data_IF_176366687145
#
_entry.id   IF_176366687145
#
_cell.length_a   1.000
_cell.length_b   1.000
_cell.length_c   1.000
_cell.angle_alpha   90.00
_cell.angle_beta   90.00
_cell.angle_gamma   90.00
#
_symmetry.space_group_name_H-M   'P 1'
#
loop_
_entity.id
_entity.type
_entity.pdbx_description
1 polymer ?
#
# COMPACT_ATOMS: atom_id res chain seq x y z
N UNK A 1 -47.61 7.92 39.24
CA UNK A 1 -47.49 6.33 39.29
C UNK A 1 -46.09 6.28 38.33
N UNK A 2 -45.02 5.74 38.49
CA UNK A 2 -43.78 5.81 38.09
C UNK A 2 -44.05 4.43 37.24
N UNK A 3 -42.91 4.85 36.27
CA UNK A 3 -42.68 4.14 35.01
C UNK A 3 -41.33 4.12 34.66
N UNK A 4 -40.25 4.13 35.04
CA UNK A 4 -38.95 4.44 35.01
C UNK A 4 -38.85 3.22 34.62
N UNK A 5 -38.31 3.09 32.81
CA UNK A 5 -37.91 2.25 31.99
C UNK A 5 -36.42 2.31 31.82
N UNK A 6 -35.33 1.30 32.71
CA UNK A 6 -33.94 1.01 33.04
C UNK A 6 -34.07 0.32 31.97
N UNK A 7 -33.41 1.22 30.24
CA UNK A 7 -32.32 0.47 29.38
C UNK A 7 -31.25 -0.59 30.19
N UNK A 8 -32.20 -1.19 29.99
CA UNK A 8 -30.89 -3.04 30.38
C UNK A 8 -29.67 -2.74 29.59
N UNK A 9 -28.76 -2.59 29.22
CA UNK A 9 -28.09 -1.99 28.33
C UNK A 9 -27.51 -3.58 27.84
N UNK A 10 -27.64 -4.60 26.49
CA UNK A 10 -27.69 -5.85 26.37
C UNK A 10 -26.34 -6.66 26.97
N UNK A 11 -25.96 -7.45 27.24
CA UNK A 11 -24.49 -7.87 28.14
C UNK A 11 -23.93 -8.91 26.89
N UNK A 12 -24.29 -9.19 25.71
CA UNK A 12 -24.38 -9.36 24.63
C UNK A 12 -23.11 -8.36 23.87
N UNK A 13 -23.48 -6.97 23.56
CA UNK A 13 -22.70 -6.34 22.80
C UNK A 13 -21.34 -5.84 23.53
N UNK A 14 -21.25 -5.61 24.87
CA UNK A 14 -19.66 -5.37 25.37
C UNK A 14 -19.04 -6.72 25.16
N UNK A 15 -19.23 -7.90 25.56
CA UNK A 15 -18.66 -8.72 25.35
C UNK A 15 -17.98 -9.10 24.26
N UNK A 16 -18.88 -8.97 23.15
CA UNK A 16 -18.38 -8.87 21.64
C UNK A 16 -17.71 -7.45 21.38
N UNK A 17 -17.79 -6.32 21.92
CA UNK A 17 -16.55 -5.01 21.49
C UNK A 17 -15.09 -5.68 21.81
N UNK A 18 -14.99 -6.22 23.09
CA UNK A 18 -14.13 -6.32 23.79
C UNK A 18 -13.33 -7.36 23.04
N UNK A 19 -13.49 -8.33 22.36
CA UNK A 19 -12.95 -9.56 21.94
C UNK A 19 -12.67 -9.28 20.54
N UNK A 20 -12.79 -7.99 19.88
CA UNK A 20 -12.71 -7.20 18.70
C UNK A 20 -11.52 -6.32 19.12
N UNK A 21 -11.55 -5.69 20.38
CA UNK A 21 -10.45 -5.13 20.35
C UNK A 21 -9.16 -5.90 21.16
N UNK A 22 -9.35 -6.63 21.59
CA UNK A 22 -8.15 -7.53 21.66
C UNK A 22 -7.83 -8.10 20.95
N UNK A 23 -8.47 -8.81 19.66
CA UNK A 23 -7.77 -9.33 18.58
C UNK A 23 -7.22 -8.11 17.34
N UNK A 24 -7.77 -6.78 17.56
CA UNK A 24 -6.99 -6.29 16.79
C UNK A 24 -5.79 -5.79 16.98
N UNK A 25 -5.75 -5.63 18.64
CA UNK A 25 -4.42 -5.56 19.92
C UNK A 25 -3.56 -6.22 19.03
N UNK A 26 -3.88 -8.08 18.96
CA UNK A 26 -2.87 -9.06 18.57
C UNK A 26 -2.46 -8.54 17.55
N UNK A 27 -3.42 -8.26 16.54
CA UNK A 27 -2.70 -7.84 14.93
C UNK A 27 -1.94 -6.64 14.91
N UNK A 28 -2.31 -5.92 15.70
CA UNK A 28 -0.93 -4.47 15.63
C UNK A 28 0.21 -5.16 16.45
N UNK A 29 0.12 -6.11 17.08
CA UNK A 29 1.42 -6.70 17.89
C UNK A 29 2.07 -7.48 17.10
N UNK A 30 1.16 -8.37 16.04
CA UNK A 30 2.35 -9.11 15.35
C UNK A 30 2.42 -8.20 14.27
N UNK A 31 2.31 -7.08 13.49
CA UNK A 31 2.54 -5.71 12.63
C UNK A 31 3.88 -5.63 13.18
N UNK A 32 3.69 -4.71 14.60
CA UNK A 32 4.58 -4.07 15.19
C UNK A 32 5.78 -5.45 15.51
N UNK A 33 5.74 -6.47 15.90
CA UNK A 33 7.19 -7.42 16.34
C UNK A 33 7.97 -7.82 14.99
N UNK A 34 7.07 -7.80 13.84
CA UNK A 34 7.47 -8.20 12.24
C UNK A 34 8.18 -7.34 11.73
N UNK A 35 7.84 -5.83 12.09
CA UNK A 35 8.27 -4.98 11.36
C UNK A 35 9.05 -3.76 11.99
N UNK A 36 9.18 -4.00 13.31
CA UNK A 36 9.76 -3.36 13.89
C UNK A 36 11.55 -4.71 13.89
N UNK A 37 11.18 -5.87 14.45
CA UNK A 37 11.69 -6.33 13.84
C UNK A 37 12.84 -6.51 12.12
N UNK A 38 12.26 -6.61 11.86
CA UNK A 38 12.94 -5.97 10.26
C UNK A 38 13.84 -4.31 10.32
N UNK A 39 12.91 -3.66 11.29
CA UNK A 39 13.92 -2.35 10.82
C UNK A 39 15.02 -2.38 12.26
N UNK A 40 14.82 -2.78 12.95
CA UNK A 40 15.94 -3.58 14.13
C UNK A 40 16.96 -4.39 13.52
N UNK A 41 16.87 -5.05 12.30
CA UNK A 41 18.08 -5.89 11.41
C UNK A 41 18.48 -4.82 10.67
N UNK A 42 18.09 -3.49 10.23
CA UNK A 42 18.15 -2.93 9.00
C UNK A 42 18.97 -1.89 9.69
N UNK A 43 18.29 -1.24 11.10
CA UNK A 43 19.27 -0.41 11.39
C UNK A 43 20.93 -0.99 12.70
N UNK A 44 20.81 -2.25 12.63
CA UNK A 44 21.93 -2.64 13.43
C UNK A 44 23.25 -2.81 11.96
N UNK A 45 22.21 -3.67 10.77
CA UNK A 45 23.26 -4.17 9.79
C UNK A 45 24.17 -2.53 9.25
N UNK A 46 22.99 -1.20 9.41
CA UNK A 46 23.49 0.36 8.82
C UNK A 46 24.54 0.68 9.89
N UNK A 47 24.50 0.22 11.04
CA UNK A 47 25.30 0.56 12.05
C UNK A 47 26.84 0.29 11.96
N UNK A 48 26.58 -1.36 11.99
CA UNK A 48 27.79 -1.81 11.80
C UNK A 48 28.69 -1.33 10.52
N UNK A 49 28.09 -1.08 9.47
CA UNK A 49 28.50 -0.82 8.06
C UNK A 49 28.79 0.80 8.31
N UNK A 50 28.96 1.02 9.29
CA UNK A 50 29.27 2.89 9.26
C UNK A 50 28.44 3.69 8.61
N UNK A 51 26.97 3.65 8.40
CA UNK A 51 25.76 4.12 8.07
C UNK A 51 25.15 4.75 8.89
N UNK A 52 24.38 5.89 9.36
CA UNK A 52 23.62 6.53 10.39
C UNK A 52 22.12 5.70 10.13
N UNK A 53 21.34 4.82 10.84
CA UNK A 53 20.04 3.87 10.56
C UNK A 53 19.26 5.37 10.38
N UNK A 54 19.23 6.35 10.96
CA UNK A 54 18.04 7.30 10.43
C UNK A 54 18.17 7.55 9.07
N UNK A 55 19.11 8.05 8.64
CA UNK A 55 19.45 8.10 7.37
C UNK A 55 19.06 7.22 6.07
N UNK A 56 20.00 6.10 6.42
CA UNK A 56 19.10 4.83 5.81
C UNK A 56 17.74 4.61 5.84
N UNK A 57 16.81 4.57 6.83
CA UNK A 57 15.44 4.25 6.72
C UNK A 57 15.07 5.48 6.17
N UNK A 58 15.03 6.51 7.13
CA UNK A 58 14.31 7.97 6.65
C UNK A 58 14.90 8.65 5.55
N UNK A 59 15.79 9.06 4.51
CA UNK A 59 16.57 9.83 3.54
C UNK A 59 17.05 8.57 2.58
N UNK A 60 16.79 7.35 2.13
CA UNK A 60 17.32 6.52 1.19
C UNK A 60 15.88 6.94 0.21
N UNK A 61 16.55 6.77 -1.11
CA UNK A 61 16.06 6.92 -2.68
C UNK A 61 14.89 7.72 -2.84
N UNK A 62 13.22 7.75 -2.47
CA UNK A 62 12.21 8.11 -2.79
C UNK A 62 12.34 9.37 -1.68
N UNK A 63 12.41 8.62 -0.41
CA UNK A 63 12.29 9.39 1.03
C UNK A 63 13.15 11.22 0.33
N UNK A 64 14.08 11.29 -0.36
CA UNK A 64 15.07 12.04 -0.72
C UNK A 64 14.41 13.34 -1.21
N UNK A 65 13.30 12.79 -1.83
CA UNK A 65 12.22 13.59 -2.84
C UNK A 65 11.45 14.15 -2.05
N UNK A 66 10.84 13.18 -1.18
CA UNK A 66 9.51 13.93 -0.64
C UNK A 66 9.92 14.39 0.74
N UNK A 67 11.40 14.52 1.54
CA UNK A 67 11.77 15.37 2.62
C UNK A 67 12.11 16.45 1.67
N UNK A 68 12.55 17.07 0.26
CA UNK A 68 12.99 18.36 -0.26
C UNK A 68 11.81 18.55 -0.65
N UNK A 69 10.49 17.99 -0.75
CA UNK A 69 9.29 19.08 -1.19
C UNK A 69 8.64 19.72 0.16
N UNK A 70 8.67 18.65 1.40
CA UNK A 70 8.52 18.77 2.21
C UNK A 70 9.05 20.11 3.20
N UNK A 71 10.58 20.05 2.92
CA UNK A 71 11.49 21.46 2.94
C UNK A 71 11.45 22.45 2.48
N UNK A 72 11.04 22.67 1.27
CA UNK A 72 11.55 23.51 0.10
C UNK A 72 10.21 23.95 -0.72
N UNK A 73 9.37 22.85 -0.66
CA UNK A 73 8.07 23.07 -1.68
C UNK A 73 8.76 22.31 -3.62
N UNK A 74 7.81 22.29 -4.37
CA UNK A 74 7.99 21.87 -5.80
C UNK A 74 8.57 22.84 -6.78
N UNK A 75 9.42 22.20 -7.77
CA UNK A 75 10.32 22.84 -8.57
C UNK A 75 11.84 22.39 -8.80
N UNK A 76 12.30 21.42 -8.06
CA UNK A 76 13.45 20.49 -8.08
C UNK A 76 13.42 19.83 -9.04
N UNK A 77 14.67 20.43 -9.99
CA UNK A 77 14.45 18.95 -11.18
C UNK A 77 16.32 18.96 -10.91
N UNK A 78 16.57 17.20 -11.05
CA UNK A 78 17.97 16.46 -11.28
C UNK A 78 18.53 16.12 -12.55
N UNK A 79 19.60 16.10 -13.14
CA UNK A 79 19.77 15.36 -14.02
C UNK A 79 20.04 14.01 -13.84
N UNK A 80 19.93 13.26 -14.22
CA UNK A 80 20.09 12.12 -14.02
C UNK A 80 21.46 11.12 -14.67
N UNK A 81 22.70 11.10 -14.51
CA UNK A 81 24.28 11.11 -15.44
C UNK A 81 24.12 9.72 -16.33
N UNK A 82 22.85 8.55 -15.37
CA UNK A 82 23.06 7.35 -16.02
C UNK A 82 21.51 7.21 -16.99
N UNK A 83 21.00 7.80 -17.75
CA UNK A 83 19.49 8.22 -18.36
C UNK A 83 19.68 9.08 -19.16
N UNK A 84 20.40 10.28 -19.07
CA UNK A 84 20.52 11.58 -19.60
C UNK A 84 19.36 12.22 -19.32
N UNK A 85 18.45 12.46 -18.83
CA UNK A 85 17.18 12.55 -18.11
C UNK A 85 17.28 13.18 -16.98
N UNK A 86 16.24 14.48 -17.10
CA UNK A 86 15.68 15.02 -16.45
C UNK A 86 14.67 15.04 -15.66
N UNK A 87 15.02 14.30 -13.95
CA UNK A 87 14.25 13.91 -12.93
C UNK A 87 13.66 15.23 -12.10
N UNK A 88 12.13 15.51 -12.38
CA UNK A 88 11.00 16.20 -11.57
C UNK A 88 10.51 16.19 -10.38
N UNK A 89 10.66 16.41 -9.52
CA UNK A 89 9.64 16.50 -8.05
C UNK A 89 8.32 16.46 -8.19
N UNK A 90 7.86 16.69 -9.51
CA UNK A 90 6.69 16.64 -9.88
C UNK A 90 6.01 15.23 -10.38
N UNK A 91 6.72 14.39 -10.08
CA UNK A 91 6.53 12.93 -10.04
C UNK A 91 5.92 12.08 -8.76
N UNK A 92 6.14 12.83 -7.48
CA UNK A 92 5.64 12.79 -6.25
C UNK A 92 4.67 13.57 -5.61
N UNK A 93 3.50 13.28 -5.15
CA UNK A 93 2.10 13.71 -4.73
C UNK A 93 2.16 14.29 -3.36
N UNK A 94 1.68 15.11 -3.24
CA UNK A 94 1.58 16.43 -2.45
C UNK A 94 1.43 16.37 -0.61
N UNK A 95 0.18 14.93 -0.52
CA UNK A 95 -0.25 14.44 0.32
C UNK A 95 1.04 14.27 1.97
N UNK A 96 1.91 13.38 1.07
CA UNK A 96 2.64 12.86 2.53
C UNK A 96 3.66 13.86 2.47
N UNK A 97 4.52 14.84 1.49
CA UNK A 97 5.40 15.54 2.26
C UNK A 97 4.59 17.10 2.61
N UNK A 98 3.04 17.45 2.95
CA UNK A 98 2.52 18.14 3.46
C UNK A 98 2.62 17.13 4.86
N UNK A 99 2.57 16.44 5.36
CA UNK A 99 2.14 15.62 6.53
C UNK A 99 3.65 15.64 6.95
N UNK A 100 4.70 15.44 5.90
CA UNK A 100 5.71 15.88 6.66
C UNK A 100 6.64 16.54 7.54
N UNK A 101 6.01 17.89 6.40
CA UNK A 101 6.49 19.44 6.56
C UNK A 101 5.34 19.74 8.60
N UNK A 102 4.26 19.41 8.31
CA UNK A 102 3.50 20.06 9.64
C UNK A 102 3.92 18.71 10.77
N UNK A 103 4.64 17.95 10.46
CA UNK A 103 5.36 16.91 11.70
C UNK A 103 6.62 17.71 11.99
N UNK A 104 7.28 18.64 11.48
CA UNK A 104 8.34 18.76 11.73
C UNK A 104 9.51 18.48 10.84
N UNK A 105 9.24 17.96 9.96
CA UNK A 105 9.91 18.22 8.34
C UNK A 105 11.16 16.72 8.92
N UNK A 106 11.98 16.73 7.75
CA UNK A 106 13.23 15.93 7.76
C UNK A 106 12.94 14.45 8.37
N UNK A 107 13.98 13.32 8.24
CA UNK A 107 13.42 12.24 8.24
C UNK A 107 12.94 11.08 9.54
N UNK A 108 13.51 12.15 10.28
CA UNK A 108 12.51 11.73 11.75
C UNK A 108 11.16 11.70 11.28
N UNK A 109 10.83 13.09 11.47
CA UNK A 109 9.05 13.38 10.81
C UNK A 109 8.45 12.53 10.04
N UNK A 110 9.44 12.04 8.56
CA UNK A 110 8.52 11.05 8.17
C UNK A 110 8.64 9.47 8.13
N UNK A 111 9.63 9.22 9.13
CA UNK A 111 9.48 7.82 9.50
C UNK A 111 8.43 8.22 10.97
N UNK A 112 8.08 8.93 11.32
CA UNK A 112 6.74 9.29 12.25
C UNK A 112 5.35 8.96 11.55
N UNK A 113 5.21 9.81 10.44
CA UNK A 113 4.33 9.83 9.65
C UNK A 113 3.99 8.43 8.89
N UNK A 114 5.02 7.72 8.45
CA UNK A 114 5.04 6.12 7.87
C UNK A 114 4.51 5.27 8.88
N UNK A 115 5.63 5.36 10.08
CA UNK A 115 5.23 4.29 10.90
C UNK A 115 3.35 3.97 11.63
N UNK A 116 3.31 5.51 11.86
CA UNK A 116 1.77 5.60 12.41
C UNK A 116 0.71 5.40 10.97
N UNK A 117 1.40 5.74 9.76
CA UNK A 117 0.68 5.37 8.34
C UNK A 117 0.01 3.52 8.90
N UNK A 118 1.39 2.78 8.40
CA UNK A 118 1.33 1.21 8.91
C UNK A 118 1.06 1.12 10.08
N UNK A 119 0.76 1.35 11.02
CA UNK A 119 0.08 1.09 12.28
C UNK A 119 -1.50 1.16 11.90
N UNK A 120 -1.91 2.47 11.53
CA UNK A 120 -3.31 2.84 11.00
C UNK A 120 -3.93 1.51 9.47
N UNK A 121 -2.60 1.49 8.99
CA UNK A 121 -2.88 0.05 7.98
C UNK A 121 -3.44 -1.13 8.24
N UNK A 122 -2.55 -1.35 9.54
CA UNK A 122 -2.36 -3.19 9.71
C UNK A 122 -4.12 -3.23 10.65
N UNK A 123 -4.21 -2.24 11.18
CA UNK A 123 -5.90 -1.88 11.67
C UNK A 123 -6.89 -2.01 10.78
N UNK A 124 -6.73 -1.39 9.98
CA UNK A 124 -7.50 -1.00 8.69
C UNK A 124 -7.43 -2.62 8.05
N UNK A 125 -6.76 -3.49 7.45
CA UNK A 125 -6.19 -4.78 6.86
C UNK A 125 -7.06 -5.76 7.81
N UNK A 126 -6.90 -5.78 9.31
CA UNK A 126 -7.57 -6.77 10.05
C UNK A 126 -8.84 -6.38 10.31
N UNK A 127 -9.77 -5.36 10.04
CA UNK A 127 -10.89 -5.05 10.39
C UNK A 127 -11.74 -5.66 8.81
N UNK A 128 -11.06 -5.43 7.91
CA UNK A 128 -11.11 -6.47 6.52
C UNK A 128 -11.37 -7.87 6.85
N UNK A 129 -10.17 -8.40 7.41
CA UNK A 129 -9.87 -9.89 7.50
C UNK A 129 -10.93 -10.11 8.50
N UNK A 130 -11.24 -9.73 9.62
CA UNK A 130 -12.14 -9.39 10.62
C UNK A 130 -13.62 -9.78 9.55
N UNK A 131 -13.80 -8.60 8.94
CA UNK A 131 -14.99 -8.78 8.37
C UNK A 131 -15.61 -9.69 7.81
N UNK A 132 -14.65 -10.07 6.84
CA UNK A 132 -15.23 -11.54 5.35
C UNK A 132 -14.85 -12.68 6.50
N UNK A 133 -13.49 -12.62 7.00
CA UNK A 133 -13.36 -13.68 7.61
C UNK A 133 -13.17 -14.33 9.05
N UNK A 134 -13.47 -13.80 9.78
CA UNK A 134 -13.26 -13.77 10.95
C UNK A 134 -12.33 -12.94 11.74
N UNK A 135 -11.61 -12.97 13.09
CA UNK A 135 -10.74 -12.63 13.65
C UNK A 135 -9.23 -13.10 13.73
N UNK A 136 -9.35 -14.68 13.43
CA UNK A 136 -8.15 -15.23 13.12
C UNK A 136 -7.77 -14.64 12.13
N UNK A 137 -8.27 -15.07 11.05
CA UNK A 137 -8.22 -14.94 9.71
C UNK A 137 -7.30 -13.42 9.23
N UNK A 138 -8.46 -12.45 10.13
CA UNK A 138 -7.58 -11.09 9.90
C UNK A 138 -6.21 -10.83 10.99
N UNK A 139 -5.92 -11.20 11.79
CA UNK A 139 -4.42 -11.38 12.49
C UNK A 139 -3.60 -11.63 11.50
N UNK A 140 -4.17 -13.20 11.02
CA UNK A 140 -3.43 -13.96 9.95
C UNK A 140 -2.98 -13.04 8.38
N UNK A 141 -4.00 -12.40 8.21
CA UNK A 141 -3.67 -11.76 6.78
C UNK A 141 -2.75 -10.36 7.28
N UNK A 142 -2.59 -9.43 8.20
CA UNK A 142 -2.08 -8.43 8.64
C UNK A 142 -0.53 -9.00 8.47
N UNK A 143 0.08 -10.28 9.84
CA UNK A 143 0.84 -11.32 10.04
C UNK A 143 1.58 -11.11 8.35
N UNK A 144 0.31 -11.88 7.46
CA UNK A 144 1.43 -12.22 6.16
C UNK A 144 1.99 -10.72 5.39
N UNK A 145 0.94 -9.51 5.29
CA UNK A 145 1.34 -8.62 4.63
C UNK A 145 2.54 -7.99 5.34
N UNK A 146 2.78 -7.51 6.45
CA UNK A 146 3.93 -7.37 7.05
C UNK A 146 4.97 -8.76 6.72
N UNK A 147 5.00 -9.63 6.53
CA UNK A 147 6.14 -10.56 6.22
C UNK A 147 6.29 -10.63 4.73
N UNK A 148 5.83 -9.58 3.53
CA UNK A 148 6.03 -9.29 2.64
C UNK A 148 7.00 -9.14 2.31
N UNK A 149 8.07 -9.74 0.95
CA UNK A 149 9.39 -9.58 1.02
C UNK A 149 9.91 -8.04 0.94
N UNK A 150 8.81 -6.85 -0.04
CA UNK A 150 9.35 -5.83 0.13
C UNK A 150 8.42 -4.80 1.20
N UNK A 151 8.30 -5.75 2.05
CA UNK A 151 7.36 -5.15 3.43
C UNK A 151 8.37 -4.23 4.37
N UNK A 152 10.01 -4.07 3.70
CA UNK A 152 11.21 -3.06 3.95
C UNK A 152 10.63 -1.44 4.23
N UNK A 153 9.60 -1.71 3.12
CA UNK A 153 9.29 0.02 2.78
C UNK A 153 8.55 0.37 3.56
N UNK A 154 7.16 -0.23 4.22
CA UNK A 154 6.51 -0.03 5.69
C UNK A 154 7.56 0.59 6.59
N UNK A 155 8.57 0.35 6.97
CA UNK A 155 9.30 0.93 7.66
C UNK A 155 10.52 2.32 7.55
N UNK A 156 10.45 2.18 6.14
CA UNK A 156 11.09 4.08 5.40
C UNK A 156 10.04 5.16 5.50
N UNK A 157 10.80 6.16 5.30
CA UNK A 157 10.02 7.42 4.69
C UNK A 157 9.37 7.64 3.79
N UNK A 158 8.53 6.36 2.98
CA UNK A 158 7.87 6.28 2.00
C UNK A 158 5.92 6.45 2.20
N UNK A 159 5.39 6.75 0.83
CA UNK A 159 4.12 7.08 0.91
C UNK A 159 3.33 5.59 0.99
N UNK A 160 4.26 4.65 0.45
CA UNK A 160 3.04 3.19 0.76
C UNK A 160 2.69 3.02 1.89
N UNK A 161 2.82 3.06 2.86
CA UNK A 161 1.96 3.37 4.77
C UNK A 161 1.07 4.02 4.36
N UNK A 162 0.99 5.10 3.70
CA UNK A 162 -0.01 6.02 3.85
C UNK A 162 -1.26 5.61 3.03
N UNK A 163 -0.71 5.23 2.04
CA UNK A 163 -1.56 4.66 1.22
C UNK A 163 -2.23 3.35 0.77
N UNK A 164 -1.79 2.52 1.85
CA UNK A 164 -1.84 1.57 2.28
C UNK A 164 -3.19 1.59 3.36
N UNK A 165 -3.02 2.92 4.45
CA UNK A 165 -4.27 3.25 5.41
C UNK A 165 -5.07 3.47 4.88
N UNK A 166 -5.01 4.79 4.19
CA UNK A 166 -6.19 5.17 3.35
C UNK A 166 -7.08 4.47 2.47
N UNK A 167 -5.91 3.34 1.48
CA UNK A 167 -6.83 2.10 1.04
C UNK A 167 -7.80 1.13 1.43
N UNK A 168 -6.67 0.77 2.85
CA UNK A 168 -7.52 -0.21 3.37
C UNK A 168 -8.75 0.22 4.67
N UNK A 169 -8.63 1.74 5.18
CA UNK A 169 -10.19 2.04 5.66
C UNK A 169 -11.13 2.99 4.35
N UNK A 170 -10.73 3.05 3.23
CA UNK A 170 -11.58 3.63 1.85
C UNK A 170 -12.24 2.10 2.06
N UNK A 171 -11.88 1.39 1.73
CA UNK A 171 -12.41 -0.27 1.37
C UNK A 171 -13.27 -0.64 2.50
N UNK A 172 -12.75 -1.06 3.45
CA UNK A 172 -13.32 -0.86 4.42
C UNK A 172 -14.57 -0.09 4.76
N UNK A 173 -14.83 1.27 4.63
CA UNK A 173 -16.15 2.44 4.75
C UNK A 173 -17.21 1.85 3.53
N UNK A 174 -16.24 1.26 2.80
CA UNK A 174 -17.12 0.90 1.40
C UNK A 174 -17.99 -0.50 1.29
N UNK A 175 -17.35 -1.11 2.35
CA UNK A 175 -17.80 -2.34 2.67
C UNK A 175 -18.53 -2.21 3.25
N UNK A 176 -18.80 -1.28 4.46
CA UNK A 176 -20.03 -0.94 5.40
C UNK A 176 -21.16 0.12 4.85
N UNK A 177 -21.01 0.13 3.29
CA UNK A 177 -22.11 1.20 2.89
C UNK A 177 -21.61 2.74 3.17
N UNK A 178 -20.35 3.37 3.97
CA UNK A 178 -20.40 4.28 4.34
C UNK A 178 -19.48 5.22 3.22
N UNK A 179 -20.50 5.64 2.01
CA UNK A 179 -19.96 6.01 0.95
C UNK A 179 -18.93 7.15 0.27
N UNK A 180 -19.40 8.48 1.55
CA UNK A 180 -18.55 9.34 1.80
C UNK A 180 -17.21 9.47 2.71
N UNK A 181 -17.36 8.72 3.38
CA UNK A 181 -16.08 7.94 4.21
C UNK A 181 -15.19 7.76 3.41
N UNK A 182 -15.87 6.53 2.49
CA UNK A 182 -14.75 5.90 1.60
C UNK A 182 -14.57 6.70 0.24
N UNK A 183 -15.26 7.42 -0.05
CA UNK A 183 -14.80 8.53 -0.98
C UNK A 183 -13.58 9.80 -0.21
N UNK A 184 -13.72 9.87 0.59
CA UNK A 184 -12.97 11.24 1.08
C UNK A 184 -11.88 10.05 1.20
N UNK A 185 -11.36 9.42 2.02
CA UNK A 185 -10.33 8.60 2.05
C UNK A 185 -9.74 7.88 0.51
N UNK A 186 -10.53 8.04 -0.42
CA UNK A 186 -10.18 7.40 -1.85
C UNK A 186 -9.86 8.71 -2.58
N UNK A 187 -10.29 9.95 -2.03
CA UNK A 187 -9.46 11.65 -2.69
C UNK A 187 -8.38 11.40 -2.12
N UNK A 188 -8.13 11.64 -0.78
CA UNK A 188 -7.18 11.69 -0.27
C UNK A 188 -5.76 10.28 -0.58
N UNK A 189 -6.03 9.05 -0.86
CA UNK A 189 -5.51 8.23 -1.21
C UNK A 189 -5.00 8.46 -2.82
N UNK A 190 -5.28 8.74 -3.48
CA UNK A 190 -5.36 9.48 -5.17
C UNK A 190 -4.18 10.82 -4.92
N UNK A 191 -3.99 11.47 -3.31
CA UNK A 191 -3.00 12.69 -3.35
C UNK A 191 -1.92 12.19 -2.51
N UNK A 192 -1.74 10.85 -2.57
CA UNK A 192 -0.30 10.20 -2.02
C UNK A 192 0.14 9.44 -2.72
N UNK A 193 -0.14 9.32 -4.43
CA UNK A 193 0.80 8.47 -5.24
C UNK A 193 0.16 8.34 -6.47
N UNK A 194 0.60 7.72 -8.01
CA UNK A 194 -0.28 7.83 -8.67
C UNK A 194 -1.07 6.32 -8.62
N UNK A 195 -0.61 5.23 -7.93
CA UNK A 195 -1.85 4.14 -7.54
C UNK A 195 -2.67 4.19 -6.76
N UNK A 196 -2.60 5.43 -6.42
CA UNK A 196 -3.81 6.28 -5.13
C UNK A 196 -5.44 6.16 -5.99
N UNK A 197 -5.25 6.06 -7.97
CA UNK A 197 -6.17 5.81 -8.51
C UNK A 197 -6.78 4.56 -7.94
N UNK A 198 -6.46 4.11 -7.83
CA UNK A 198 -7.16 2.12 -7.52
C UNK A 198 -7.86 2.03 -6.63
N UNK A 199 -8.17 3.01 -5.29
CA UNK A 199 -9.18 3.24 -4.23
C UNK A 199 -10.31 4.08 -5.34
N UNK A 200 -9.48 5.31 -5.73
CA UNK A 200 -10.70 5.81 -6.39
C UNK A 200 -11.81 4.54 -7.71
N UNK A 201 -11.28 4.10 -8.81
CA UNK A 201 -11.53 3.17 -8.77
C UNK A 201 -12.55 2.12 -8.45
N UNK A 202 -11.99 1.37 -7.31
CA UNK A 202 -12.50 0.84 -6.29
C UNK A 202 -14.11 1.62 -6.35
N UNK A 203 -14.19 2.41 -5.56
CA UNK A 203 -15.37 3.29 -4.96
C UNK A 203 -16.10 3.97 -6.08
N UNK A 204 -15.62 4.02 -7.12
CA UNK A 204 -16.71 4.74 -8.59
C UNK A 204 -17.08 3.98 -9.01
N UNK A 205 -16.73 2.45 -9.31
CA UNK A 205 -16.93 1.09 -9.67
C UNK A 205 -18.09 0.78 -9.22
N UNK A 206 -18.06 0.68 -8.03
CA UNK A 206 -19.06 0.64 -7.34
C UNK A 206 -19.93 1.48 -7.11
N UNK A 207 -19.97 2.71 -6.86
CA UNK A 207 -21.33 3.63 -6.88
C UNK A 207 -21.78 3.67 -8.41
N UNK A 208 -21.38 3.44 -9.54
CA UNK A 208 -21.72 3.35 -10.83
C UNK A 208 -22.74 1.76 -10.65
N UNK A 209 -21.85 1.36 -10.41
CA UNK A 209 -22.80 -0.55 -10.03
C UNK A 209 -23.86 0.07 -9.39
N UNK A 210 -23.90 0.89 -7.94
CA UNK A 210 -25.58 0.78 -7.62
C UNK A 210 -25.88 1.47 -8.07
N UNK A 211 -26.16 3.03 -8.64
CA UNK A 211 -26.86 3.80 -9.54
C UNK A 211 -27.46 3.06 -10.80
N UNK A 212 -26.57 2.45 -11.70
CA UNK A 212 -26.83 1.80 -12.62
C UNK A 212 -27.45 0.67 -13.07
N UNK A 213 -27.28 -1.01 -11.98
CA UNK A 213 -27.52 -1.73 -11.78
C UNK A 213 -28.46 -1.78 -10.50
N UNK A 214 -28.47 -1.63 -9.28
CA UNK A 214 -28.86 -1.36 -8.30
C UNK A 214 -30.37 -0.70 -8.26
N UNK A 215 -30.16 0.75 -8.93
CA UNK A 215 -31.17 1.54 -9.05
C UNK A 215 -31.15 2.29 -7.55
N UNK A 216 -29.91 2.42 -7.02
CA UNK A 216 -29.97 2.98 -5.42
C UNK A 216 -29.46 4.64 -5.96
N UNK A 217 -30.45 5.70 -6.23
CA UNK A 217 -29.98 6.70 -6.33
C UNK A 217 -29.74 7.75 -5.23
N UNK A 218 -29.57 7.68 -4.29
CA UNK A 218 -29.16 7.81 -2.83
C UNK A 218 -27.99 9.54 -3.15
N UNK A 219 -28.19 10.66 -2.71
CA UNK A 219 -27.01 11.65 -3.15
C UNK A 219 -25.61 11.33 -2.45
N UNK A 220 -25.46 10.45 -1.52
CA UNK A 220 -24.29 9.83 -0.95
C UNK A 220 -23.57 9.14 -2.09
N UNK A 221 -24.51 8.08 -3.05
CA UNK A 221 -23.61 7.07 -3.65
C UNK A 221 -22.91 8.00 -4.85
N UNK A 222 -23.66 9.16 -5.32
CA UNK A 222 -23.12 10.31 -6.51
C UNK A 222 -21.92 10.79 -6.21
N UNK A 223 -22.26 11.65 -5.24
CA UNK A 223 -20.87 12.33 -4.69
C UNK A 223 -19.78 11.45 -4.61
N UNK A 224 -20.20 9.89 -3.90
CA UNK A 224 -18.97 9.40 -4.00
C UNK A 224 -18.48 8.88 -5.11
N UNK A 225 -19.29 8.85 -6.01
CA UNK A 225 -18.33 8.76 -7.16
C UNK A 225 -17.62 9.41 -7.69
N UNK A 226 -17.93 10.86 -7.83
CA UNK A 226 -17.18 12.15 -8.28
C UNK A 226 -16.63 12.29 -6.98
N UNK A 227 -15.96 12.45 -6.00
CA UNK A 227 -15.27 12.80 -5.27
C UNK A 227 -14.51 11.61 -4.86
N UNK A 228 -14.51 10.62 -5.25
CA UNK A 228 -13.29 9.49 -4.94
C UNK A 228 -11.78 9.73 -6.21
N UNK A 229 -12.27 9.82 -7.49
CA UNK A 229 -11.08 10.59 -8.45
C UNK A 229 -10.38 11.96 -7.77
N UNK A 230 -11.39 12.66 -7.41
CA UNK A 230 -11.02 14.24 -7.57
C UNK A 230 -9.51 14.22 -6.71
N UNK A 231 -8.96 13.40 -5.33
CA UNK A 231 -7.75 13.62 -5.01
C UNK A 231 -6.62 13.78 -6.44
N UNK A 232 -7.00 12.48 -7.07
CA UNK A 232 -5.47 12.39 -7.83
C UNK A 232 -6.05 13.10 -8.87
N UNK A 233 -7.31 13.43 -9.38
CA UNK A 233 -7.50 14.17 -11.11
C UNK A 233 -7.19 15.88 -10.11
N UNK A 234 -7.38 16.33 -9.33
CA UNK A 234 -6.86 17.46 -8.90
C UNK A 234 -5.29 17.96 -9.26
N UNK A 235 -4.40 16.80 -8.54
CA UNK A 235 -3.10 16.92 -8.90
C UNK A 235 -2.44 16.53 -9.88
N UNK A 236 -3.04 15.27 -11.01
CA UNK A 236 -2.33 15.40 -12.10
C UNK A 236 -2.91 16.95 -13.37
N UNK A 237 -4.11 17.44 -13.04
CA UNK A 237 -4.39 18.55 -13.38
C UNK A 237 -3.83 19.65 -12.90
N UNK A 238 -3.24 20.24 -11.87
CA UNK A 238 -1.99 21.17 -11.29
C UNK A 238 -1.10 20.69 -11.93
N UNK A 239 -0.64 19.50 -11.88
CA UNK A 239 0.80 19.78 -12.64
C UNK A 239 0.69 20.27 -14.43
N UNK A 240 -0.54 19.60 -14.90
CA UNK A 240 -0.60 20.06 -16.47
C UNK A 240 -1.11 21.42 -16.54
N UNK A 241 -1.47 21.88 -15.58
CA UNK A 241 -1.26 23.47 -15.67
C UNK A 241 -0.16 24.21 -15.65
N UNK A 242 0.19 23.95 -14.29
CA UNK A 242 1.48 24.54 -14.18
C UNK A 242 3.01 24.26 -15.41
N UNK A 243 2.86 23.13 -16.29
CA UNK A 243 3.96 22.89 -17.10
C UNK A 243 2.99 23.44 -18.67
N UNK A 244 1.74 24.16 -18.49
CA UNK A 244 1.41 24.25 -19.83
C UNK A 244 0.99 23.29 -21.15
N UNK A 245 0.82 21.97 -20.23
CA UNK A 245 0.89 20.79 -20.97
C UNK A 245 -0.45 19.83 -20.74
N UNK A 246 -1.60 19.91 -20.60
CA UNK A 246 -2.33 18.87 -20.31
C UNK A 246 -1.92 17.38 -19.64
N UNK A 247 -1.01 16.66 -20.64
CA UNK A 247 -0.38 15.79 -20.10
C UNK A 247 1.28 15.75 -19.36
N UNK A 248 1.27 16.99 -19.07
CA UNK A 248 2.31 17.32 -18.33
C UNK A 248 3.08 16.58 -17.25
N UNK A 249 1.88 15.78 -16.31
CA UNK A 249 2.27 14.78 -15.17
C UNK A 249 2.76 13.73 -16.05
N UNK A 250 2.09 13.12 -17.01
CA UNK A 250 2.51 11.68 -17.81
C UNK A 250 3.93 12.41 -18.70
N UNK A 251 4.19 13.29 -18.86
CA UNK A 251 5.49 13.60 -19.56
C UNK A 251 6.29 13.62 -18.30
N UNK A 252 6.37 14.05 -17.18
CA UNK A 252 7.07 14.02 -16.00
C UNK A 252 7.50 12.33 -15.91
N UNK A 253 6.55 11.55 -15.66
CA UNK A 253 6.70 9.95 -15.09
C UNK A 253 7.59 9.28 -16.25
N UNK A 254 7.04 9.85 -17.51
CA UNK A 254 8.12 9.19 -18.85
C UNK A 254 9.82 9.80 -18.78
N UNK A 255 9.84 11.06 -18.31
CA UNK A 255 11.34 11.63 -17.79
C UNK A 255 11.95 10.51 -16.57
N UNK A 256 10.88 10.58 -15.74
CA UNK A 256 11.60 9.23 -14.61
C UNK A 256 11.89 7.64 -15.68
N UNK A 257 11.30 7.86 -16.24
CA UNK A 257 11.18 5.85 -17.44
C UNK A 257 10.03 5.37 -17.08
N UNK A 258 9.00 5.90 -16.12
CA UNK A 258 8.02 5.23 -15.92
C UNK A 258 7.15 5.21 -17.00
N UNK A 259 6.41 4.20 -17.52
CA UNK A 259 5.40 4.44 -18.91
C UNK A 259 4.75 3.16 -18.75
N UNK A 260 3.46 3.21 -19.77
CA UNK A 260 2.55 2.13 -19.63
C UNK A 260 2.68 1.72 -21.22
N UNK A 261 2.91 0.27 -20.78
CA UNK A 261 3.32 -0.20 -22.39
C UNK A 261 2.75 -1.33 -22.19
N UNK A 262 1.88 -1.72 -21.75
CA UNK A 262 0.81 -2.73 -21.56
C UNK A 262 1.59 -4.31 -20.91
N UNK A 263 2.67 -4.30 -20.32
CA UNK A 263 3.35 -5.23 -20.11
C UNK A 263 4.45 -5.98 -21.12
N UNK A 264 4.76 -5.10 -21.72
CA UNK A 264 6.18 -5.29 -22.67
C UNK A 264 6.88 -5.87 -21.92
N UNK A 265 7.43 -4.47 -21.85
CA UNK A 265 8.85 -4.87 -20.51
C UNK A 265 8.78 -6.25 -19.26
N UNK A 266 7.43 -6.61 -18.69
CA UNK A 266 7.51 -7.54 -18.17
C UNK A 266 7.87 -8.43 -18.75
N UNK A 267 7.12 -8.64 -20.14
CA UNK A 267 7.15 -10.22 -20.58
C UNK A 267 9.04 -10.26 -21.32
N UNK A 268 9.41 -8.77 -21.59
CA UNK A 268 11.17 -9.33 -22.03
C UNK A 268 11.83 -9.63 -20.80
N UNK A 269 11.34 -9.11 -20.07
CA UNK A 269 11.96 -9.70 -18.52
C UNK A 269 11.96 -11.01 -17.82
N UNK A 270 11.20 -11.51 -18.25
CA UNK A 270 10.41 -13.32 -18.18
C UNK A 270 11.37 -13.96 -18.99
N UNK A 271 11.24 -13.19 -20.13
CA UNK A 271 11.78 -13.80 -21.82
C UNK A 271 13.54 -14.05 -21.68
N UNK A 272 13.72 -13.05 -20.96
CA UNK A 272 15.33 -12.87 -20.74
C UNK A 272 15.99 -13.79 -19.82
N UNK A 273 14.95 -14.21 -18.67
CA UNK A 273 15.07 -14.86 -17.39
C UNK A 273 15.02 -16.45 -17.97
N UNK A 274 14.13 -16.53 -18.56
CA UNK A 274 14.05 -18.00 -19.23
C UNK A 274 15.01 -18.74 -20.35
N UNK A 275 15.64 -17.26 -21.27
CA UNK A 275 16.20 -17.71 -22.13
C UNK A 275 17.61 -18.11 -21.75
N UNK A 276 17.62 -18.05 -20.29
CA UNK A 276 18.89 -18.41 -19.52
C UNK A 276 20.36 -17.03 -19.89
N UNK A 277 19.72 -15.44 -19.95
CA UNK A 277 19.76 -14.57 -19.39
C UNK A 277 20.62 -14.19 -17.82
N UNK A 278 21.36 -13.22 -17.33
CA UNK A 278 21.82 -13.23 -16.14
C UNK A 278 20.25 -12.35 -14.94
N UNK A 279 20.15 -13.28 -14.40
CA UNK A 279 19.16 -12.58 -13.41
C UNK A 279 19.76 -12.34 -11.97
N UNK A 280 19.38 -11.32 -11.56
CA UNK A 280 19.93 -10.93 -10.21
C UNK A 280 18.78 -11.20 -8.66
N UNK A 281 18.86 -11.45 -7.80
CA UNK A 281 18.46 -11.66 -6.82
C UNK A 281 17.03 -10.79 -6.75
N UNK A 282 17.04 -9.29 -6.70
CA UNK A 282 15.96 -8.23 -6.70
C UNK A 282 15.08 -9.05 -7.87
N UNK A 283 15.65 -9.11 -9.88
CA UNK A 283 14.71 -9.63 -10.50
C UNK A 283 13.77 -10.76 -10.48
N UNK A 284 14.76 -11.81 -9.66
CA UNK A 284 14.14 -13.17 -9.12
C UNK A 284 13.38 -13.02 -7.49
N UNK A 285 13.20 -12.36 -6.99
CA UNK A 285 11.89 -12.06 -6.38
C UNK A 285 11.04 -11.08 -6.87
N UNK A 286 10.98 -10.64 -7.65
CA UNK A 286 10.19 -10.03 -8.58
C UNK A 286 9.48 -10.47 -9.30
N UNK A 287 10.07 -11.08 -10.16
CA UNK A 287 9.28 -12.73 -11.01
C UNK A 287 8.40 -13.30 -10.12
N UNK A 288 9.10 -14.41 -8.93
CA UNK A 288 8.31 -14.98 -7.93
C UNK A 288 6.78 -14.19 -7.47
N UNK A 289 7.15 -12.95 -7.47
CA UNK A 289 6.36 -12.36 -6.43
C UNK A 289 4.78 -11.77 -7.61
N UNK A 290 5.81 -11.35 -8.91
CA UNK A 290 4.13 -11.45 -9.90
C UNK A 290 3.59 -12.26 -10.01
N UNK A 291 4.24 -13.32 -10.44
CA UNK A 291 3.59 -15.08 -10.46
C UNK A 291 2.96 -15.37 -9.43
N UNK A 292 3.20 -14.94 -8.34
CA UNK A 292 2.52 -15.18 -7.24
C UNK A 292 1.10 -14.70 -7.03
N UNK A 293 1.23 -12.79 -7.19
CA UNK A 293 0.01 -12.62 -7.23
C UNK A 293 -0.63 -12.75 -8.39
N UNK A 294 -0.47 -13.19 -9.49
CA UNK A 294 -1.60 -13.62 -10.46
C UNK A 294 -2.06 -14.83 -10.52
N UNK A 295 -1.46 -15.68 -9.59
CA UNK A 295 -2.11 -16.71 -9.00
C UNK A 295 -2.88 -16.40 -8.06
N UNK A 296 -2.90 -15.68 -7.01
CA UNK A 296 -3.19 -15.35 -6.12
C UNK A 296 -5.02 -14.23 -6.06
N UNK A 297 -4.57 -13.88 -7.65
CA UNK A 297 -5.63 -13.08 -8.35
C UNK A 297 -7.07 -14.21 -8.95
N UNK A 298 -6.78 -15.20 -9.17
CA UNK A 298 -7.26 -16.18 -9.72
C UNK A 298 -7.82 -16.94 -8.35
N UNK A 299 -7.26 -16.91 -7.20
CA UNK A 299 -7.56 -17.27 -6.17
C UNK A 299 -8.65 -16.79 -5.71
N UNK A 300 -8.61 -15.17 -5.63
CA UNK A 300 -9.55 -14.18 -5.29
C UNK A 300 -10.84 -14.16 -6.03
N UNK A 301 -10.92 -14.40 -7.05
CA UNK A 301 -12.01 -14.32 -7.96
C UNK A 301 -12.58 -16.10 -7.90
N UNK A 302 -12.03 -16.79 -7.81
CA UNK A 302 -12.52 -18.36 -7.29
C UNK A 302 -13.38 -18.42 -6.20
N UNK A 303 -12.84 -17.41 -5.03
CA UNK A 303 -13.27 -17.07 -3.64
C UNK A 303 -13.99 -16.21 -3.76
N UNK A 304 -14.57 -15.83 -4.57
CA UNK A 304 -15.95 -14.85 -4.36
C UNK A 304 -15.54 -13.36 -3.86
N UNK A 305 -14.58 -13.04 -4.05
CA UNK A 305 -13.46 -11.91 -3.35
C UNK A 305 -14.85 -10.37 -3.00
N UNK A 306 -15.40 -10.02 -2.61
CA UNK A 306 -16.25 -8.65 -2.79
C UNK A 306 -15.19 -8.01 -3.96
N UNK A 307 -16.90 -7.60 -4.59
CA UNK A 307 -16.23 -6.65 -5.41
C UNK A 307 -15.57 -5.23 -5.09
N UNK A 308 -15.91 -4.64 -4.79
CA UNK A 308 -14.29 -3.36 -4.42
C UNK A 308 -13.38 -3.89 -4.07
N UNK A 309 -12.84 -4.70 -3.33
CA UNK A 309 -11.47 -4.96 -3.39
C UNK A 309 -10.93 -6.20 -4.48
N UNK A 310 -12.05 -6.63 -5.30
CA UNK A 310 -11.72 -7.13 -6.75
C UNK A 310 -11.08 -6.38 -7.66
N UNK A 311 -11.99 -4.90 -7.60
CA UNK A 311 -11.77 -4.03 -8.79
C UNK A 311 -10.73 -3.05 -8.19
N UNK A 312 -10.05 -3.02 -6.85
CA UNK A 312 -8.81 -2.58 -6.30
C UNK A 312 -7.85 -2.98 -6.67
N UNK A 313 -7.80 -4.67 -6.23
CA UNK A 313 -7.15 -5.26 -6.57
C UNK A 313 -6.68 -5.15 -8.06
N UNK A 314 -7.38 -5.57 -8.76
CA UNK A 314 -7.05 -5.70 -10.60
C UNK A 314 -6.72 -4.63 -10.99
N UNK A 315 -7.00 -2.88 -10.60
CA UNK A 315 -6.55 -2.10 -11.04
C UNK A 315 -5.09 -2.26 -10.38
N UNK A 316 -4.58 -2.14 -9.39
CA UNK A 316 -3.45 -2.33 -8.86
C UNK A 316 -2.43 -3.31 -9.72
N UNK A 317 -3.26 -4.82 -10.09
CA UNK A 317 -2.16 -5.63 -10.79
C UNK A 317 -2.33 -4.95 -12.62
N UNK A 318 -3.46 -4.23 -12.84
CA UNK A 318 -3.17 -3.87 -14.26
C UNK A 318 -1.75 -2.59 -14.31
N UNK A 319 -1.81 -1.80 -13.06
CA UNK A 319 -1.08 -0.51 -13.45
C UNK A 319 0.24 -1.20 -13.13
N UNK A 320 0.81 -2.53 -12.29
CA UNK A 320 2.01 -3.16 -11.83
C UNK A 320 2.11 -3.66 -13.01
N UNK A 321 1.66 -4.75 -13.66
CA UNK A 321 2.13 -5.44 -14.70
C UNK A 321 2.25 -4.97 -16.27
N UNK A 322 1.37 -3.98 -16.29
CA UNK A 322 1.03 -3.09 -17.47
C UNK A 322 2.34 -2.03 -17.53
N UNK A 323 2.85 -1.52 -16.68
CA UNK A 323 4.37 -0.54 -16.38
C UNK A 323 5.08 -0.93 -16.97
N UNK A 324 5.91 -0.14 -17.43
CA UNK A 324 7.61 -0.33 -17.53
C UNK A 324 8.18 0.78 -16.49
N UNK A 325 9.50 0.55 -16.68
CA UNK A 325 10.67 0.70 -15.55
C UNK A 325 10.74 0.27 -14.45
N UNK A 326 11.41 0.75 -13.74
CA UNK A 326 11.73 0.11 -12.36
C UNK A 326 11.40 -1.66 -12.32
N UNK A 327 11.44 -2.35 -12.61
CA UNK A 327 11.37 -3.54 -12.71
C UNK A 327 11.49 -4.16 -11.11
N UNK A 328 12.60 -4.06 -10.42
CA UNK A 328 13.07 -4.40 -9.43
C UNK A 328 11.86 -3.89 -8.12
N UNK A 329 11.63 -2.86 -8.86
CA UNK A 329 10.82 -1.90 -7.50
C UNK A 329 8.84 -2.84 -7.45
N UNK A 330 8.70 -3.31 -8.60
CA UNK A 330 6.93 -3.52 -8.43
C UNK A 330 6.19 -4.08 -7.29
N UNK A 331 7.09 -5.07 -6.94
CA UNK A 331 6.87 -5.92 -5.50
C UNK A 331 6.06 -4.58 -4.74
N UNK A 332 7.11 -3.62 -4.58
CA UNK A 332 6.24 -2.45 -3.46
C UNK A 332 5.36 -2.33 -3.97
N UNK A 333 5.01 -1.98 -5.22
CA UNK A 333 3.85 -1.54 -5.74
C UNK A 333 2.44 -2.31 -5.69
N UNK A 334 2.92 -3.48 -5.31
CA UNK A 334 2.15 -4.47 -4.98
C UNK A 334 1.54 -4.56 -3.39
N UNK A 335 1.96 -4.06 -2.46
CA UNK A 335 1.91 -3.71 -1.10
C UNK A 335 0.61 -3.47 -0.34
N UNK A 336 0.11 -2.28 -1.25
CA UNK A 336 -0.98 -2.09 -1.05
C UNK A 336 -2.24 -3.10 -1.41
N UNK A 337 -1.96 -4.28 -2.44
CA UNK A 337 -2.87 -4.82 -2.65
C UNK A 337 -2.90 -6.37 -1.92
N UNK A 338 -3.09 -6.12 -0.15
CA UNK A 338 -3.07 -6.76 0.80
C UNK A 338 -4.30 -7.50 0.26
N UNK A 339 -5.47 -7.55 -0.60
CA UNK A 339 -6.50 -8.12 -0.18
C UNK A 339 -6.51 -9.78 -1.43
N UNK A 340 -4.97 -9.71 -1.63
CA UNK A 340 -4.49 -11.06 -2.92
C UNK A 340 -4.20 -11.85 -1.60
N UNK A 341 -4.33 -11.45 -0.03
CA UNK A 341 -3.70 -12.46 1.20
C UNK A 341 -5.21 -13.39 1.50
N UNK A 342 -5.89 -12.58 0.89
CA UNK A 342 -7.42 -13.00 1.52
C UNK A 342 -7.95 -14.68 1.57
N UNK A 343 -7.63 -15.09 0.24
CA UNK A 343 -6.79 -17.00 0.40
C UNK A 343 -6.23 -17.31 1.46
N UNK A 344 -5.14 -16.92 1.25
CA UNK A 344 -4.24 -17.51 1.88
C UNK A 344 -4.06 -17.69 3.48
N UNK A 345 -5.13 -16.05 4.11
CA UNK A 345 -5.24 -16.07 5.55
C UNK A 345 -6.13 -16.80 5.68
N UNK A 346 -7.03 -17.21 5.02
CA UNK A 346 -8.21 -17.86 5.24
C UNK A 346 -7.99 -19.96 5.41
N UNK A 347 -6.80 -19.95 4.63
CA UNK A 347 -6.08 -21.20 4.63
C UNK A 347 -5.33 -21.50 5.99
N UNK A 348 -4.63 -20.97 6.13
CA UNK A 348 -3.55 -20.42 7.07
C UNK A 348 -4.51 -20.41 8.77
N UNK A 349 -5.70 -19.99 8.75
CA UNK A 349 -6.71 -19.69 9.67
C UNK A 349 -7.61 -21.15 9.85
N UNK A 350 -7.21 -22.10 9.19
CA UNK A 350 -7.67 -23.53 9.07
C UNK A 350 -6.51 -24.16 9.86
N UNK A 351 -5.25 -24.22 9.61
CA UNK A 351 -4.06 -25.05 10.16
C UNK A 351 -3.97 -24.51 11.62
N UNK A 352 -3.37 -25.67 12.10
CA UNK A 352 -2.91 -25.74 13.88
C UNK A 352 -2.21 -24.29 13.79
N UNK A 353 -2.32 -23.72 15.24
CA UNK A 353 -1.63 -22.54 15.30
C UNK A 353 0.19 -22.52 15.36
N UNK A 354 0.22 -23.79 15.52
CA UNK A 354 1.75 -23.83 15.85
C UNK A 354 2.41 -23.68 14.60
N UNK A 355 1.35 -23.92 13.17
CA UNK A 355 1.99 -24.05 11.96
C UNK A 355 2.04 -22.65 11.24
N UNK A 356 0.59 -22.11 11.79
CA UNK A 356 0.77 -20.56 11.40
C UNK A 356 1.87 -19.96 11.80
N UNK A 357 2.01 -19.90 12.80
CA UNK A 357 3.34 -18.94 13.76
C UNK A 357 4.34 -19.64 13.14
N UNK A 358 4.78 -20.97 12.96
CA UNK A 358 6.25 -21.40 12.38
C UNK A 358 6.04 -20.67 10.38
N UNK A 359 5.02 -21.06 9.98
CA UNK A 359 4.84 -20.34 8.72
C UNK A 359 5.46 -18.37 8.74
N UNK A 360 4.57 -17.95 9.57
CA UNK A 360 4.95 -16.58 9.25
C UNK A 360 5.99 -15.79 10.11
N UNK A 361 6.48 -16.77 10.75
CA UNK A 361 8.29 -16.50 11.35
C UNK A 361 9.13 -16.58 10.36
N UNK A 362 9.13 -17.63 9.72
CA UNK A 362 10.07 -18.20 8.38
C UNK A 362 9.84 -16.93 6.98
N UNK A 363 8.58 -16.34 7.22
CA UNK A 363 7.85 -15.35 6.04
C UNK A 363 8.85 -13.87 6.39
N UNK A 364 8.40 -13.76 7.69
CA UNK A 364 9.26 -12.55 8.56
C UNK A 364 10.51 -12.33 8.51
N UNK A 365 11.49 -13.62 8.47
CA UNK A 365 12.96 -13.66 8.94
C UNK A 365 13.37 -13.64 7.04
N UNK A 366 12.48 -14.14 6.16
CA UNK A 366 12.81 -13.59 4.92
C UNK A 366 12.76 -12.58 4.61
N UNK A 367 11.87 -11.87 4.90
CA UNK A 367 11.59 -10.46 4.62
C UNK A 367 12.54 -9.31 5.12
N UNK A 368 13.02 -10.12 6.69
CA UNK A 368 13.67 -9.17 7.08
C UNK A 368 15.10 -9.17 6.29
N UNK A 369 15.49 -10.25 6.18
CA UNK A 369 16.87 -10.48 5.30
C UNK A 369 16.95 -9.70 3.95
N UNK A 370 16.15 -9.94 3.32
CA UNK A 370 15.67 -9.09 1.97
C UNK A 370 15.66 -8.03 1.88
N UNK A 371 14.78 -7.50 3.06
CA UNK A 371 15.09 -6.13 3.23
C UNK A 371 16.34 -5.73 3.19
N UNK A 372 17.26 -5.82 4.48
CA UNK A 372 18.41 -5.88 5.10
C UNK A 372 18.84 -5.77 3.69
N UNK A 373 19.29 -6.87 2.53
CA UNK A 373 20.19 -6.83 1.64
C UNK A 373 19.74 -5.45 0.54
N UNK A 374 18.28 -5.00 0.48
CA UNK A 374 17.91 -4.39 -0.98
C UNK A 374 18.55 -2.99 0.27
N UNK A 375 18.40 -2.25 1.31
CA UNK A 375 19.03 -1.33 2.14
C UNK A 375 20.61 -1.15 1.84
N UNK A 376 20.98 -2.56 2.41
CA UNK A 376 22.33 -2.23 2.67
C UNK A 376 23.48 -2.55 1.77
N UNK A 377 22.94 -3.76 0.68
CA UNK A 377 23.70 -4.08 -0.39
C UNK A 377 23.43 -4.10 -1.96
N UNK A 378 22.43 -4.24 -2.02
CA UNK A 378 21.40 -3.89 -3.44
C UNK A 378 21.45 -2.30 -3.97
N UNK A 379 21.98 -2.46 -5.11
CA UNK A 379 22.16 -0.60 -5.62
C UNK A 379 20.90 -0.35 -6.61
N UNK A 380 19.88 -1.13 -6.30
CA UNK A 380 18.15 -1.09 -6.79
C UNK A 380 17.87 -0.57 -5.80
N UNK A 381 16.79 0.38 -6.12
CA UNK A 381 15.55 1.37 -5.28
C UNK A 381 14.57 -0.32 -5.11
N UNK A 382 14.38 -0.08 -3.53
CA UNK A 382 13.41 -0.75 -2.84
C UNK A 382 12.25 -1.31 -3.98
#
# INVERSE_FOLDING_TARGET
>A
MDATRQAASAPGRTRRRRGTARSAGVALGAFAAVRGGGALVVALGAWWAGKDPVKVLGGSWDSFWYLSIAARGYGRTQMWPASDSIQSDYAFFPLYPLLVDLTGGGPVAGLVVSWTAAAAAAVGVYRIGELLLGARAGVLLVALWASLPHAVVLGLAYTEPLLCALAAWSLYALLRGRWLWAASLAALAGLTRPTGIAVAAAVTVVALRELLVRGNRAPAVWAAGLLAPAGWASYVMAVGAHRHDPLGYFTVQRQWGSRFDFGGGTLETVWKALSGGPVTLPVTVTLAVLAAAGLLAVAAVLDRTPLPLLVYTATLLVITFGGAGFFESKPRFLLPAFPLLLPVAAAMARARPRTAVAVTAGLAGLSWGYGAYLLLIATVPP
#
